data_IF_907848210925
#
_entry.id   IF_907848210925
#
_cell.length_a   1.000
_cell.length_b   1.000
_cell.length_c   1.000
_cell.angle_alpha   90.00
_cell.angle_beta   90.00
_cell.angle_gamma   90.00
#
_symmetry.space_group_name_H-M   'P 1'
#
loop_
_entity.id
_entity.type
_entity.pdbx_description
1 polymer ?
#
# COMPACT_ATOMS: atom_id res chain seq x y z
N UNK A 1 12.44 -1.15 -1.01
CA UNK A 1 11.15 -0.62 -1.51
C UNK A 1 11.38 -0.10 -3.01
N UNK A 2 10.93 -0.40 -3.92
CA UNK A 2 11.36 0.24 -4.91
C UNK A 2 10.20 0.96 -5.19
N UNK A 3 10.32 2.49 -5.09
CA UNK A 3 9.35 3.60 -5.56
C UNK A 3 7.88 3.26 -5.80
N UNK A 4 7.29 2.43 -4.60
CA UNK A 4 5.74 2.44 -4.93
C UNK A 4 5.23 3.87 -4.95
N UNK A 5 5.74 4.93 -4.08
CA UNK A 5 5.40 6.48 -4.06
C UNK A 5 5.21 6.84 -5.30
N UNK A 6 6.47 6.67 -6.24
CA UNK A 6 6.79 7.10 -7.20
C UNK A 6 5.03 7.52 -8.41
N UNK A 7 4.36 5.99 -8.28
CA UNK A 7 3.10 6.12 -9.44
C UNK A 7 2.12 6.49 -8.35
N UNK A 8 1.91 6.91 -7.67
CA UNK A 8 1.20 7.42 -6.59
C UNK A 8 1.02 8.89 -6.81
N UNK A 9 -0.18 10.09 -7.05
CA UNK A 9 -0.23 11.29 -7.11
C UNK A 9 0.41 12.17 -5.77
N UNK A 10 0.57 12.82 -5.90
CA UNK A 10 1.66 13.81 -4.58
C UNK A 10 0.33 13.92 -3.15
N UNK A 11 -1.03 14.07 -3.86
CA UNK A 11 -2.14 14.18 -2.76
C UNK A 11 -2.50 12.95 -2.05
N UNK A 12 -1.89 11.77 -2.89
CA UNK A 12 -2.27 10.66 -1.94
C UNK A 12 -1.42 10.17 -1.60
N UNK A 13 0.09 10.26 -1.99
CA UNK A 13 1.62 9.81 -0.93
C UNK A 13 1.08 9.68 0.17
N UNK A 14 0.55 10.79 0.91
CA UNK A 14 0.22 11.07 2.15
C UNK A 14 -0.12 9.98 3.06
N UNK A 15 -1.69 9.65 2.38
CA UNK A 15 -2.69 8.76 2.90
C UNK A 15 -1.82 7.53 2.48
N UNK A 16 -1.40 7.04 1.23
CA UNK A 16 -0.59 5.84 1.16
C UNK A 16 0.55 5.40 1.86
N UNK A 17 1.51 6.29 2.62
CA UNK A 17 2.39 5.68 3.30
C UNK A 17 1.82 5.61 4.41
N UNK A 18 0.99 6.39 4.95
CA UNK A 18 0.43 6.63 6.69
C UNK A 18 -0.53 5.01 6.44
N UNK A 19 -1.36 4.65 5.41
CA UNK A 19 -1.79 3.03 5.16
C UNK A 19 -0.64 2.15 5.01
N UNK A 20 0.11 2.36 5.44
CA UNK A 20 1.77 1.68 3.88
C UNK A 20 2.32 1.50 5.71
N UNK A 21 2.32 2.35 6.38
CA UNK A 21 2.97 2.50 7.68
C UNK A 21 2.36 1.87 8.66
N UNK A 22 1.17 1.84 8.63
CA UNK A 22 -0.34 0.97 9.80
C UNK A 22 -0.14 -0.73 9.03
N UNK A 23 0.20 -1.08 7.80
CA UNK A 23 0.49 -2.65 7.55
C UNK A 23 1.51 -2.60 8.56
N UNK A 24 3.13 -2.12 8.33
CA UNK A 24 4.73 -2.53 8.62
C UNK A 24 4.50 -2.55 10.26
N UNK A 25 3.40 -1.55 10.67
CA UNK A 25 3.78 -1.57 12.27
C UNK A 25 2.49 -2.65 12.91
N UNK A 26 1.91 -3.05 11.96
CA UNK A 26 0.66 -4.27 12.38
C UNK A 26 1.46 -5.07 13.58
N UNK A 27 0.83 -6.03 14.15
CA UNK A 27 1.44 -6.77 15.65
C UNK A 27 1.14 -8.14 15.20
N UNK A 28 0.84 -8.56 14.09
CA UNK A 28 0.07 -9.63 13.53
C UNK A 28 0.33 -10.00 11.80
N UNK A 29 0.70 -10.44 11.35
CA UNK A 29 0.72 -11.03 10.14
C UNK A 29 -0.46 -11.47 8.98
N UNK A 30 -1.67 -11.53 10.07
CA UNK A 30 -2.95 -11.97 9.42
C UNK A 30 -3.21 -10.18 9.50
N UNK A 31 -3.23 -9.62 10.11
CA UNK A 31 -3.72 -7.90 10.60
C UNK A 31 -2.86 -7.30 9.48
N UNK A 32 -1.54 -7.37 9.13
CA UNK A 32 -0.61 -6.41 8.26
C UNK A 32 -1.67 -7.32 6.58
N UNK A 33 -1.59 -8.15 6.86
CA UNK A 33 -2.35 -8.90 5.48
C UNK A 33 -3.71 -8.42 4.90
N UNK A 34 -5.01 -8.14 5.93
CA UNK A 34 -6.05 -7.74 5.69
C UNK A 34 -6.08 -6.46 5.41
N UNK A 35 -4.95 -5.69 6.15
CA UNK A 35 -4.65 -3.98 5.66
C UNK A 35 -3.90 -3.87 4.62
N UNK A 36 -3.25 -5.14 3.95
CA UNK A 36 -2.52 -4.93 2.57
C UNK A 36 -3.64 -5.35 1.35
N UNK A 37 -4.95 -5.88 1.69
CA UNK A 37 -5.77 -6.34 0.96
C UNK A 37 -6.49 -5.47 1.07
N UNK A 38 -7.35 -4.55 1.52
CA UNK A 38 -7.89 -3.47 2.08
C UNK A 38 -7.24 -2.35 0.95
N UNK A 39 -5.81 -1.87 1.22
CA UNK A 39 -5.08 -1.23 0.34
C UNK A 39 -5.02 -1.29 -0.78
N UNK A 40 -4.65 -2.74 -1.33
CA UNK A 40 -4.68 -3.36 -2.40
C UNK A 40 -6.36 -3.05 -3.16
N UNK A 41 -7.26 -3.50 -2.88
CA UNK A 41 -8.73 -2.84 -3.15
C UNK A 41 -9.11 -2.17 -3.36
N UNK A 42 -8.48 -0.73 -2.48
CA UNK A 42 -9.06 0.53 -2.29
C UNK A 42 -7.77 1.22 -3.88
N UNK A 43 -7.04 0.74 -4.07
CA UNK A 43 -5.72 1.22 -5.17
C UNK A 43 -5.05 0.50 -6.46
N UNK A 44 -5.84 -0.32 -6.65
CA UNK A 44 -5.60 -1.77 -7.62
C UNK A 44 -6.19 -1.35 -9.03
N UNK A 45 -7.62 -0.78 -8.69
CA UNK A 45 -8.78 0.24 -9.61
C UNK A 45 -7.64 1.61 -10.21
N UNK A 46 -6.93 2.24 -9.77
CA UNK A 46 -6.23 3.29 -9.70
C UNK A 46 -4.70 3.08 -10.27
N UNK A 47 -4.03 2.31 -9.39
CA UNK A 47 -2.62 2.01 -9.14
C UNK A 47 -2.04 0.82 -9.35
N UNK A 48 -2.60 0.02 -10.19
CA UNK A 48 -2.26 -1.64 -10.23
C UNK A 48 -0.58 -1.51 -10.62
N UNK A 49 0.10 -0.84 -10.85
CA UNK A 49 1.43 -0.57 -10.98
C UNK A 49 2.11 -0.38 -9.48
N UNK A 50 1.74 -0.19 -8.66
CA UNK A 50 2.33 0.14 -7.54
C UNK A 50 1.87 -1.10 -7.03
N UNK A 51 1.03 -1.47 -6.47
CA UNK A 51 0.30 -3.07 -5.88
C UNK A 51 1.22 -4.11 -6.34
N UNK A 52 1.35 -4.46 -7.65
CA UNK A 52 2.57 -5.93 -8.22
C UNK A 52 3.72 -5.33 -7.77
N UNK A 53 4.45 -4.32 -7.41
CA UNK A 53 5.67 -3.70 -7.00
C UNK A 53 5.73 -4.47 -5.40
N UNK A 54 4.50 -4.20 -4.69
CA UNK A 54 4.79 -4.42 -3.29
C UNK A 54 4.90 -5.94 -2.51
N UNK A 55 4.83 -7.12 -3.63
CA UNK A 55 4.38 -7.91 -3.43
C UNK A 55 5.26 -9.14 -3.45
N UNK A 56 6.20 -9.13 -4.05
CA UNK A 56 7.14 -9.99 -4.52
C UNK A 56 8.71 -9.50 -3.94
#
# INVERSE_FOLDING_TARGET
>A
MRNILAHIPQKQKKSFASELKSIWLAPDDKVARERANALMAKYESRYPQAIKLSLI
#
